data_IF_221217578720
#
_entry.id   IF_221217578720
#
_cell.length_a   1.000
_cell.length_b   1.000
_cell.length_c   1.000
_cell.angle_alpha   90.00
_cell.angle_beta   90.00
_cell.angle_gamma   90.00
#
_symmetry.space_group_name_H-M   'P 1'
#
loop_
_entity.id
_entity.type
_entity.pdbx_description
1 polymer ?
#
# COMPACT_ATOMS: atom_id res chain seq x y z
N UNK A 1 21.24 47.51 -45.13
CA UNK A 1 20.91 45.68 -44.67
C UNK A 1 21.31 45.51 -43.44
N UNK A 2 21.33 46.57 -42.53
CA UNK A 2 21.90 46.40 -41.49
C UNK A 2 21.09 46.42 -39.87
N UNK A 3 19.96 46.85 -39.97
CA UNK A 3 19.37 47.72 -38.84
C UNK A 3 18.73 46.21 -38.07
N UNK A 4 17.70 45.34 -38.81
CA UNK A 4 16.94 44.32 -38.36
C UNK A 4 17.91 43.11 -37.69
N UNK A 5 18.80 42.69 -38.30
CA UNK A 5 19.89 42.19 -37.85
C UNK A 5 20.41 42.17 -36.63
N UNK A 6 20.65 43.81 -36.11
CA UNK A 6 21.04 44.31 -34.69
C UNK A 6 19.89 44.00 -33.50
N UNK A 7 18.30 44.26 -33.91
CA UNK A 7 17.78 44.36 -33.34
C UNK A 7 17.37 42.76 -32.68
N UNK A 8 17.59 41.88 -33.56
CA UNK A 8 17.23 40.10 -33.62
C UNK A 8 18.58 39.50 -32.91
N UNK A 9 19.63 40.38 -33.16
CA UNK A 9 20.75 39.76 -32.14
C UNK A 9 21.12 40.29 -30.69
N UNK A 10 20.31 41.75 -30.73
CA UNK A 10 19.79 41.93 -28.83
C UNK A 10 18.31 41.35 -27.92
N UNK A 11 17.61 40.96 -29.54
CA UNK A 11 16.00 39.78 -28.71
C UNK A 11 17.25 38.63 -28.35
N UNK A 12 17.97 37.94 -29.16
CA UNK A 12 18.41 36.89 -28.96
C UNK A 12 19.56 36.52 -27.52
N UNK A 13 20.25 37.79 -27.33
CA UNK A 13 20.91 38.26 -25.97
C UNK A 13 20.18 38.29 -24.79
N UNK A 14 18.70 39.10 -24.82
CA UNK A 14 18.00 39.37 -23.83
C UNK A 14 17.14 37.80 -23.87
N UNK A 15 16.83 36.77 -24.60
CA UNK A 15 16.55 35.39 -24.71
C UNK A 15 17.14 34.62 -23.85
N UNK A 16 18.47 34.65 -24.46
CA UNK A 16 19.78 34.19 -23.39
C UNK A 16 19.74 34.54 -21.93
N UNK A 17 20.03 35.46 -21.69
CA UNK A 17 20.24 36.02 -20.56
C UNK A 17 18.76 35.71 -19.60
N UNK A 18 17.55 35.77 -20.04
CA UNK A 18 16.19 34.97 -19.73
C UNK A 18 16.82 33.28 -19.81
N UNK A 19 17.28 32.45 -20.17
CA UNK A 19 17.63 31.14 -20.20
C UNK A 19 18.02 31.05 -18.87
N UNK A 20 19.66 31.83 -19.01
CA UNK A 20 20.71 31.23 -17.94
C UNK A 20 20.02 31.71 -16.53
N UNK A 21 18.77 32.85 -16.70
CA UNK A 21 18.15 33.08 -15.14
C UNK A 21 17.37 32.10 -14.89
N UNK A 22 17.01 31.69 -15.43
CA UNK A 22 15.86 30.08 -15.30
C UNK A 22 17.13 29.29 -14.95
N UNK A 23 17.87 28.92 -15.56
CA UNK A 23 18.57 27.76 -15.54
C UNK A 23 20.02 27.88 -14.10
N UNK A 24 19.61 29.14 -13.64
CA UNK A 24 20.60 29.34 -12.34
C UNK A 24 19.24 28.95 -11.19
N UNK A 25 18.12 29.61 -11.34
CA UNK A 25 17.25 29.25 -10.38
C UNK A 25 16.87 27.69 -10.19
N UNK A 26 16.39 27.26 -11.31
CA UNK A 26 16.61 25.75 -11.37
C UNK A 26 17.65 25.07 -10.64
N UNK A 27 19.07 25.83 -11.22
CA UNK A 27 19.71 25.01 -10.06
C UNK A 27 20.11 25.29 -8.25
N UNK A 28 19.57 26.33 -8.34
CA UNK A 28 19.58 26.52 -6.75
C UNK A 28 18.14 25.92 -6.06
N UNK A 29 16.99 25.47 -6.96
CA UNK A 29 15.88 24.80 -6.74
C UNK A 29 16.56 23.19 -6.32
N UNK A 30 17.33 22.58 -7.31
CA UNK A 30 17.40 21.51 -7.89
C UNK A 30 18.47 21.03 -6.49
N UNK A 31 19.60 21.84 -5.95
CA UNK A 31 19.76 22.16 -5.19
C UNK A 31 19.67 21.67 -3.49
N UNK A 32 18.13 22.30 -3.46
CA UNK A 32 17.73 22.14 -2.28
C UNK A 32 16.23 20.38 -2.07
N UNK A 33 17.07 19.93 -3.71
CA UNK A 33 15.76 18.39 -3.76
C UNK A 33 16.41 17.74 -3.03
N UNK A 34 16.06 16.61 -2.30
CA UNK A 34 16.38 15.19 -1.72
C UNK A 34 15.64 14.19 -2.47
N UNK A 35 16.47 13.52 -3.15
CA UNK A 35 15.50 12.15 -3.94
C UNK A 35 15.71 11.07 -2.61
N UNK A 36 15.05 10.74 -2.10
CA UNK A 36 14.79 9.33 -1.53
C UNK A 36 14.00 7.93 -2.39
N UNK A 37 14.58 7.45 -1.73
CA UNK A 37 14.17 5.83 -2.47
C UNK A 37 13.74 4.71 -1.50
N UNK A 38 12.77 4.33 -1.43
CA UNK A 38 12.26 3.23 -0.44
C UNK A 38 12.75 1.71 -1.29
N UNK A 39 13.19 1.39 -0.32
CA UNK A 39 13.62 -0.13 -1.00
C UNK A 39 13.21 -1.02 0.01
N UNK A 40 13.13 -2.61 -0.01
CA UNK A 40 12.35 -4.01 0.59
C UNK A 40 11.51 -4.38 -0.04
N UNK A 41 11.63 -5.53 0.46
CA UNK A 41 10.85 -7.25 0.21
C UNK A 41 9.52 -6.59 -0.19
N UNK A 42 8.28 -7.50 -0.51
CA UNK A 42 7.21 -7.57 -0.66
C UNK A 42 6.40 -7.00 0.70
N UNK A 43 5.42 -6.23 0.97
CA UNK A 43 4.77 -6.13 2.41
C UNK A 43 4.97 -5.47 3.43
N UNK A 44 6.71 -5.44 3.32
CA UNK A 44 8.12 -5.04 4.19
C UNK A 44 7.59 -3.35 5.13
N UNK A 45 6.59 -2.97 4.03
CA UNK A 45 5.89 -1.46 5.41
C UNK A 45 6.19 -0.10 4.34
N UNK A 46 6.83 -0.42 2.86
CA UNK A 46 7.33 1.19 2.07
C UNK A 46 6.17 1.48 1.84
N UNK A 47 4.90 1.41 1.38
CA UNK A 47 3.79 1.74 1.26
C UNK A 47 3.10 2.70 2.39
N UNK A 48 3.18 1.84 3.30
CA UNK A 48 3.03 2.04 4.46
C UNK A 48 3.40 3.43 5.30
N UNK A 49 4.85 3.44 5.00
CA UNK A 49 5.71 5.15 5.12
C UNK A 49 5.63 6.31 4.10
N UNK A 50 5.32 5.79 2.78
CA UNK A 50 4.51 6.65 2.12
C UNK A 50 3.49 7.63 2.42
N UNK A 51 2.27 6.66 2.63
CA UNK A 51 1.22 7.16 3.76
C UNK A 51 1.37 7.71 4.79
N UNK A 52 1.80 7.24 5.21
CA UNK A 52 2.85 8.40 6.57
C UNK A 52 3.39 10.03 6.41
N UNK A 53 4.45 9.78 5.60
CA UNK A 53 4.40 11.08 5.10
C UNK A 53 3.78 12.00 4.75
N UNK A 54 2.25 11.55 3.88
CA UNK A 54 1.22 11.98 3.01
C UNK A 54 0.69 12.55 4.17
N UNK A 55 0.52 11.98 5.74
CA UNK A 55 -0.71 12.52 7.00
C UNK A 55 0.09 13.77 7.20
N UNK A 56 1.54 13.52 7.29
CA UNK A 56 2.24 14.48 8.17
C UNK A 56 2.76 15.56 7.30
N UNK A 57 2.75 15.69 6.21
CA UNK A 57 3.82 16.61 5.41
C UNK A 57 2.71 17.13 4.27
N UNK A 58 1.62 16.59 4.10
CA UNK A 58 0.23 16.86 2.67
C UNK A 58 -0.79 17.00 2.86
N UNK A 59 -1.22 17.38 4.52
CA UNK A 59 -2.55 18.35 5.05
C UNK A 59 -3.57 16.16 5.27
N UNK A 60 -2.75 15.04 5.03
CA UNK A 60 -3.71 13.75 4.94
C UNK A 60 -4.14 13.74 4.00
N UNK A 61 -5.89 12.85 3.66
CA UNK A 61 -6.45 12.20 2.93
C UNK A 61 -7.69 13.21 2.92
N UNK A 62 -8.69 13.46 1.55
CA UNK A 62 -9.68 14.42 1.67
C UNK A 62 -10.64 13.36 1.84
N UNK A 63 -12.07 14.04 2.29
CA UNK A 63 -13.01 13.22 2.27
C UNK A 63 -13.42 11.87 1.26
N UNK A 64 -13.14 12.74 -0.74
CA UNK A 64 -13.56 11.76 -2.05
C UNK A 64 -12.27 10.40 -1.56
N UNK A 65 -10.87 11.27 -1.02
CA UNK A 65 -10.22 9.83 -1.16
C UNK A 65 -10.43 8.80 -0.17
N UNK A 66 -10.98 8.96 0.81
CA UNK A 66 -11.29 7.90 2.47
C UNK A 66 -12.70 7.36 1.28
N UNK A 67 -13.16 8.18 0.67
CA UNK A 67 -14.69 6.92 -0.21
C UNK A 67 -13.95 6.16 -1.53
N UNK A 68 -13.05 6.40 -2.23
CA UNK A 68 -11.46 5.83 -2.76
C UNK A 68 -11.38 4.67 -2.23
N UNK A 69 -10.77 4.90 -1.02
CA UNK A 69 -10.35 3.47 -0.07
C UNK A 69 -11.42 2.75 0.51
N UNK A 70 -12.81 3.22 0.42
CA UNK A 70 -13.63 2.20 1.13
C UNK A 70 -13.81 1.01 0.22
N UNK A 71 -13.83 0.46 -1.00
CA UNK A 71 -13.90 -0.35 -1.68
C UNK A 71 -12.64 -1.65 -1.71
N UNK A 72 -11.84 -1.14 -1.07
CA UNK A 72 -10.16 -1.26 -0.56
C UNK A 72 -10.18 -2.09 0.70
N UNK A 73 -10.98 -1.56 1.70
CA UNK A 73 -11.30 -1.94 3.06
C UNK A 73 -12.22 -2.73 3.43
N UNK A 74 -13.16 -2.89 2.31
CA UNK A 74 -14.49 -4.18 2.03
C UNK A 74 -13.41 -5.34 1.83
N UNK A 75 -12.85 -4.99 0.66
CA UNK A 75 -12.08 -6.31 -0.38
C UNK A 75 -11.28 -6.58 0.64
N UNK A 76 -10.31 -6.00 1.61
CA UNK A 76 -9.02 -6.64 2.31
C UNK A 76 -9.70 -7.31 3.65
N UNK A 77 -10.82 -6.92 4.27
CA UNK A 77 -11.47 -7.42 5.49
C UNK A 77 -12.25 -8.69 4.67
N UNK A 78 -13.22 -8.87 3.82
CA UNK A 78 -13.77 -10.43 3.29
C UNK A 78 -12.17 -11.45 3.01
N UNK A 79 -11.40 -10.62 1.67
CA UNK A 79 -10.49 -11.52 1.51
C UNK A 79 -9.54 -12.31 2.51
N UNK A 80 -9.40 -11.67 4.11
CA UNK A 80 -8.72 -11.70 5.26
C UNK A 80 -9.96 -12.80 5.80
N UNK A 81 -10.79 -12.65 6.06
CA UNK A 81 -11.49 -13.93 6.41
C UNK A 81 -11.52 -15.11 5.34
N UNK A 82 -12.24 -14.83 4.43
CA UNK A 82 -11.66 -15.84 3.01
C UNK A 82 -10.41 -16.26 3.44
N UNK A 83 -9.41 -15.79 3.41
CA UNK A 83 -8.12 -16.52 3.63
C UNK A 83 -7.99 -17.70 5.11
N UNK A 84 -8.48 -16.82 6.33
CA UNK A 84 -8.73 -18.07 6.88
C UNK A 84 -9.73 -19.02 7.39
N UNK A 85 -10.64 -19.09 6.51
CA UNK A 85 -11.24 -20.43 6.20
C UNK A 85 -10.33 -21.08 4.81
N UNK A 86 -10.26 -20.74 4.04
CA UNK A 86 -9.10 -21.74 3.10
C UNK A 86 -8.35 -22.29 4.17
N UNK A 87 -7.94 -21.77 5.08
CA UNK A 87 -6.80 -22.43 5.62
C UNK A 87 -7.19 -23.09 7.12
N UNK A 88 -8.59 -22.87 7.21
CA UNK A 88 -9.17 -23.70 8.38
C UNK A 88 -9.07 -25.07 7.63
N UNK A 89 -9.33 -25.57 6.28
CA UNK A 89 -9.71 -26.58 5.76
C UNK A 89 -8.03 -27.62 5.02
N UNK A 90 -7.17 -26.39 5.28
CA UNK A 90 -5.63 -27.13 4.77
C UNK A 90 -5.18 -27.43 6.32
N UNK A 91 -5.76 -26.83 6.92
CA UNK A 91 -5.00 -26.91 8.88
C UNK A 91 -6.12 -28.67 9.48
N UNK A 92 -6.96 -28.56 8.81
CA UNK A 92 -7.90 -29.48 9.36
C UNK A 92 -8.17 -29.26 10.71
N UNK A 93 -8.94 -27.88 10.78
CA UNK A 93 -9.30 -26.82 11.72
C UNK A 93 -10.87 -26.96 11.34
N UNK A 94 -11.62 -27.51 12.37
CA UNK A 94 -13.43 -27.54 12.52
C UNK A 94 -14.11 -26.23 13.14
N UNK A 95 -15.06 -25.62 12.48
CA UNK A 95 -15.87 -24.99 13.18
C UNK A 95 -16.25 -25.45 14.38
N UNK A 96 -16.46 -24.34 15.13
CA UNK A 96 -17.15 -24.38 16.48
C UNK A 96 -18.88 -25.32 16.61
N UNK A 97 -19.00 -24.84 15.59
CA UNK A 97 -20.58 -25.31 15.34
C UNK A 97 -20.57 -25.48 13.69
N UNK A 98 -21.28 -26.20 13.39
CA UNK A 98 -21.72 -27.37 11.83
C UNK A 98 -22.54 -25.88 11.59
N UNK A 99 -23.00 -24.72 12.27
CA UNK A 99 -23.64 -23.70 11.36
C UNK A 99 -22.76 -22.71 10.83
N UNK A 100 -21.52 -22.77 10.98
CA UNK A 100 -20.66 -21.71 10.83
C UNK A 100 -20.46 -22.23 9.17
N UNK A 101 -20.38 -23.42 8.72
CA UNK A 101 -20.15 -23.75 7.26
C UNK A 101 -21.31 -22.54 6.40
N UNK A 102 -22.56 -22.78 6.81
CA UNK A 102 -23.36 -21.85 6.01
C UNK A 102 -22.46 -20.64 5.82
N UNK A 103 -22.07 -19.91 6.99
CA UNK A 103 -21.98 -18.34 6.88
C UNK A 103 -20.34 -17.97 6.00
N UNK A 104 -19.49 -19.65 5.84
CA UNK A 104 -18.40 -19.49 5.35
C UNK A 104 -18.40 -19.59 4.13
N UNK A 105 -19.15 -20.69 3.50
CA UNK A 105 -19.76 -20.48 2.03
C UNK A 105 -20.32 -19.13 1.78
N UNK A 106 -20.75 -18.41 2.41
CA UNK A 106 -21.39 -16.66 2.00
C UNK A 106 -20.77 -16.01 1.49
N UNK A 107 -19.61 -16.41 2.75
CA UNK A 107 -17.92 -15.00 2.66
C UNK A 107 -17.59 -15.61 1.00
N UNK A 108 -17.17 -16.89 0.84
CA UNK A 108 -16.44 -17.31 0.02
C UNK A 108 -17.05 -17.16 -1.69
N UNK A 109 -18.64 -17.15 -1.49
CA UNK A 109 -19.32 -16.94 -2.99
C UNK A 109 -19.17 -15.49 -2.78
N UNK A 110 -19.32 -14.41 -2.20
CA UNK A 110 -19.01 -12.73 -2.63
C UNK A 110 -17.45 -12.52 -3.10
N UNK A 111 -16.82 -13.33 -2.29
CA UNK A 111 -15.15 -13.45 -3.23
C UNK A 111 -15.70 -13.77 -4.53
N UNK A 112 -15.92 -15.19 -4.90
CA UNK A 112 -15.93 -16.00 -6.08
C UNK A 112 -16.84 -15.25 -7.28
N UNK A 113 -17.75 -13.82 -6.71
CA UNK A 113 -18.78 -13.37 -7.64
C UNK A 113 -17.93 -12.06 -7.84
N UNK A 114 -16.94 -11.86 -7.17
CA UNK A 114 -15.61 -10.74 -7.03
C UNK A 114 -16.41 -9.21 -6.88
N UNK A 115 -17.75 -9.61 -5.49
CA UNK A 115 -18.19 -8.56 -4.94
C UNK A 115 -18.00 -8.38 -3.53
N UNK A 116 -16.43 -8.27 -3.26
CA UNK A 116 -15.78 -7.88 -2.03
C UNK A 116 -15.47 -6.69 -2.25
N UNK A 117 -16.15 -6.04 -3.24
CA UNK A 117 -15.75 -4.13 -2.91
C UNK A 117 -16.85 -3.53 -2.62
N UNK A 118 -18.13 -4.42 -2.59
CA UNK A 118 -19.54 -3.74 -2.23
C UNK A 118 -19.56 -3.87 -0.93
N UNK A 119 -20.64 -2.34 -0.26
CA UNK A 119 -21.05 -2.58 1.40
C UNK A 119 -21.50 -3.98 1.56
N UNK A 120 -21.45 -4.27 2.89
CA UNK A 120 -21.82 -5.34 3.37
C UNK A 120 -22.98 -5.86 3.78
N UNK A 121 -23.97 -6.24 2.75
CA UNK A 121 -25.47 -6.41 4.17
C UNK A 121 -25.64 -7.07 4.85
N UNK A 122 -26.80 -6.85 5.50
CA UNK A 122 -26.90 -7.28 6.74
C UNK A 122 -26.59 -8.66 7.10
N UNK A 123 -26.75 -9.52 6.07
CA UNK A 123 -26.75 -10.90 6.33
C UNK A 123 -25.11 -11.01 5.92
N UNK A 124 -24.19 -10.87 4.79
CA UNK A 124 -23.07 -11.10 4.97
C UNK A 124 -22.22 -10.50 6.52
N UNK A 125 -22.60 -9.26 6.86
CA UNK A 125 -21.96 -8.79 8.00
C UNK A 125 -22.05 -9.67 9.50
N UNK A 126 -23.52 -10.28 9.65
CA UNK A 126 -23.88 -11.20 11.11
C UNK A 126 -23.02 -12.76 10.62
N UNK A 127 -22.72 -12.90 9.29
CA UNK A 127 -22.09 -13.89 9.13
C UNK A 127 -20.61 -13.97 9.47
N UNK A 128 -20.13 -12.98 8.58
CA UNK A 128 -18.81 -12.05 9.26
C UNK A 128 -18.32 -12.44 10.90
N UNK A 129 -19.40 -11.86 11.07
CA UNK A 129 -19.11 -11.57 13.16
C UNK A 129 -19.35 -12.96 13.69
N UNK A 130 -20.13 -13.65 13.23
CA UNK A 130 -20.44 -15.26 14.06
C UNK A 130 -18.93 -15.89 13.43
N UNK A 131 -18.27 -15.59 12.16
CA UNK A 131 -17.52 -16.79 11.66
C UNK A 131 -15.95 -15.68 12.53
N UNK A 132 -16.27 -14.76 13.21
CA UNK A 132 -14.56 -14.17 13.28
C UNK A 132 -15.03 -14.35 15.14
N UNK A 133 -16.04 -14.39 15.47
CA UNK A 133 -16.08 -15.12 17.20
C UNK A 133 -16.06 -17.07 17.15
N UNK A 134 -15.92 -17.17 16.08
CA UNK A 134 -15.93 -18.58 16.10
C UNK A 134 -14.37 -19.12 16.49
N UNK A 135 -14.27 -20.57 17.87
CA UNK A 135 -13.04 -20.53 18.49
C UNK A 135 -12.48 -21.09 17.28
N UNK A 136 -12.57 -22.20 16.44
CA UNK A 136 -12.21 -22.38 15.22
C UNK A 136 -10.87 -22.17 13.98
N UNK A 137 -11.88 -20.59 14.04
CA UNK A 137 -11.56 -19.28 13.01
C UNK A 137 -10.37 -18.91 13.73
N UNK A 138 -10.60 -18.52 15.24
CA UNK A 138 -9.63 -17.83 16.05
C UNK A 138 -8.20 -18.90 15.99
N UNK A 139 -8.44 -20.14 16.43
CA UNK A 139 -7.64 -20.55 16.21
C UNK A 139 -6.88 -20.98 14.87
N UNK A 140 -7.52 -20.79 13.92
CA UNK A 140 -6.55 -20.72 12.84
C UNK A 140 -6.11 -19.60 12.66
N UNK A 141 -6.89 -18.65 12.90
CA UNK A 141 -6.22 -17.06 12.90
C UNK A 141 -4.50 -17.45 13.44
N UNK A 142 -4.57 -18.05 14.56
CA UNK A 142 -3.69 -17.50 16.00
C UNK A 142 -2.34 -18.50 14.86
N UNK A 143 -2.87 -19.71 13.74
CA UNK A 143 -1.67 -20.17 13.20
C UNK A 143 -0.96 -19.50 11.85
N UNK A 144 -1.71 -18.26 11.36
CA UNK A 144 -1.66 -17.22 10.28
C UNK A 144 0.03 -16.86 9.81
N UNK A 145 0.54 -17.98 10.46
CA UNK A 145 2.15 -17.76 10.11
C UNK A 145 2.26 -19.12 9.04
N UNK A 146 1.14 -19.87 9.14
CA UNK A 146 1.42 -21.21 8.14
C UNK A 146 0.71 -21.41 6.54
N UNK A 147 0.68 -19.76 6.44
CA UNK A 147 -0.38 -19.54 5.26
C UNK A 147 -0.19 -17.97 5.10
N UNK A 148 -0.69 -17.50 3.52
CA UNK A 148 -1.09 -16.47 3.32
C UNK A 148 -1.80 -15.56 4.10
N UNK A 149 -1.86 -14.41 5.08
CA UNK A 149 -2.53 -13.38 5.31
C UNK A 149 -1.84 -12.35 5.56
N UNK A 150 -2.77 -10.96 5.61
CA UNK A 150 -2.26 -9.53 5.45
C UNK A 150 -2.42 -9.75 7.50
N UNK A 151 -1.13 -8.81 7.77
CA UNK A 151 -0.79 -8.76 8.92
C UNK A 151 -2.18 -7.36 9.48
N UNK A 152 -2.53 -7.14 8.77
CA UNK A 152 -4.09 -5.81 8.73
C UNK A 152 -5.35 -6.96 9.25
N UNK A 153 -5.29 -8.22 9.14
CA UNK A 153 -6.49 -8.85 9.03
C UNK A 153 -7.60 -8.68 10.23
N UNK A 154 -6.28 -8.82 11.34
CA UNK A 154 -7.06 -8.34 13.12
C UNK A 154 -7.69 -6.94 12.76
N UNK A 155 -7.08 -6.31 12.54
CA UNK A 155 -7.71 -4.69 12.72
C UNK A 155 -8.83 -4.64 12.33
N UNK A 156 -9.15 -5.56 10.72
CA UNK A 156 -10.41 -4.82 9.85
C UNK A 156 -11.19 -5.97 10.75
N UNK A 157 -11.12 -6.97 11.26
CA UNK A 157 -11.97 -8.31 11.41
C UNK A 157 -12.21 -7.97 12.91
N UNK A 158 -11.99 -6.93 13.60
CA UNK A 158 -12.18 -6.58 15.12
C UNK A 158 -12.95 -5.05 14.54
N UNK A 159 -13.16 -4.50 13.76
CA UNK A 159 -13.87 -3.32 13.55
C UNK A 159 -15.14 -3.78 12.11
N UNK A 160 -15.84 -4.87 12.26
CA UNK A 160 -16.87 -5.12 11.20
C UNK A 160 -17.59 -4.60 11.65
N UNK A 161 -18.23 -4.14 12.77
CA UNK A 161 -19.46 -3.19 13.05
C UNK A 161 -19.47 -2.07 12.50
N UNK A 162 -18.28 -1.24 12.67
CA UNK A 162 -18.15 -0.40 12.33
C UNK A 162 -18.40 0.22 10.51
N UNK A 163 -17.42 -1.21 10.16
CA UNK A 163 -17.01 -1.28 8.68
C UNK A 163 -18.62 -1.41 7.71
N UNK A 164 -18.76 -2.34 8.42
CA UNK A 164 -20.54 -2.70 8.07
C UNK A 164 -21.47 -1.70 8.17
N UNK A 165 -21.14 -0.57 8.66
CA UNK A 165 -22.40 0.22 8.68
C UNK A 165 -22.82 1.12 7.32
N UNK A 166 -24.04 1.79 6.84
CA UNK A 166 -24.12 2.51 5.69
C UNK A 166 -23.46 3.80 5.28
N UNK A 167 -23.03 4.25 6.35
CA UNK A 167 -22.64 5.84 6.67
C UNK A 167 -21.15 5.57 6.51
N UNK A 168 -20.57 4.19 6.59
CA UNK A 168 -19.32 3.55 6.98
C UNK A 168 -18.34 4.88 5.82
N UNK A 169 -17.37 5.40 6.68
CA UNK A 169 -16.38 6.27 5.82
C UNK A 169 -14.78 5.89 6.76
N UNK A 170 -13.87 5.42 5.22
CA UNK A 170 -12.57 5.16 6.28
C UNK A 170 -11.90 6.01 6.59
N UNK A 171 -11.28 5.71 7.45
CA UNK A 171 -10.18 7.01 8.68
C UNK A 171 -8.84 7.08 7.66
N UNK A 172 -7.99 7.29 8.83
CA UNK A 172 -6.58 7.55 8.04
C UNK A 172 -5.91 6.11 8.78
N UNK A 173 -6.36 5.09 9.80
CA UNK A 173 -5.83 4.37 10.79
C UNK A 173 -6.21 3.12 9.46
N UNK A 174 -7.04 3.13 8.59
CA UNK A 174 -7.80 2.47 7.40
C UNK A 174 -7.63 2.29 6.64
N UNK A 175 -7.02 3.46 6.01
CA UNK A 175 -5.99 3.56 5.12
C UNK A 175 -4.77 3.54 4.86
N UNK A 176 -3.78 4.00 6.22
CA UNK A 176 -2.58 3.12 6.64
C UNK A 176 -2.70 1.40 6.79
N UNK A 177 -3.57 1.07 6.97
CA UNK A 177 -3.62 -0.73 7.22
C UNK A 177 -4.14 -1.03 6.04
N UNK A 178 -4.48 -0.70 5.01
CA UNK A 178 -5.18 -1.21 3.49
C UNK A 178 -3.79 -1.83 2.90
N UNK A 179 -3.68 -2.90 2.31
CA UNK A 179 -3.02 -3.76 1.73
C UNK A 179 -3.56 -3.62 0.16
N UNK A 180 -2.70 -3.07 -0.71
CA UNK A 180 -2.67 -2.73 -2.17
C UNK A 180 -1.21 -3.31 -2.55
N UNK A 181 -1.32 -3.81 -4.11
CA UNK A 181 -0.38 -4.39 -4.65
C UNK A 181 0.48 -2.97 -5.38
N UNK A 182 1.36 -2.84 -4.57
CA UNK A 182 2.09 -1.44 -5.68
C UNK A 182 2.45 -1.99 -6.65
N UNK A 183 2.22 -1.49 -7.61
CA UNK A 183 2.52 -1.85 -9.21
C UNK A 183 3.60 -0.40 -9.68
N UNK A 184 4.25 -0.68 -10.44
CA UNK A 184 5.62 0.68 -10.69
C UNK A 184 6.09 1.20 -9.13
N UNK A 185 6.16 2.53 -10.11
CA UNK A 185 6.91 3.65 -8.91
C UNK A 185 5.93 4.41 -8.83
N UNK A 186 5.65 5.04 -7.46
CA UNK A 186 4.90 6.23 -6.85
C UNK A 186 6.04 6.91 -6.31
N UNK A 187 5.34 8.15 -6.87
CA UNK A 187 6.81 9.64 -5.88
C UNK A 187 5.68 10.49 -5.48
N UNK A 188 6.13 10.85 -4.23
CA UNK A 188 5.57 11.81 -3.47
C UNK A 188 6.77 13.11 -3.13
N UNK A 189 6.29 14.14 -3.41
CA UNK A 189 6.73 15.28 -3.19
C UNK A 189 6.43 16.28 -2.23
N UNK A 190 7.13 16.69 -1.17
CA UNK A 190 6.83 17.36 0.21
C UNK A 190 7.79 18.00 0.60
N UNK A 191 7.88 19.19 0.94
CA UNK A 191 8.89 20.38 1.51
C UNK A 191 8.86 19.91 3.34
N UNK A 192 10.17 19.90 3.79
CA UNK A 192 10.45 20.08 5.00
C UNK A 192 11.71 20.73 5.35
N UNK A 193 11.63 21.53 6.20
CA UNK A 193 12.48 22.50 6.76
C UNK A 193 13.76 22.94 5.59
N UNK A 194 12.90 23.79 4.68
CA UNK A 194 13.79 24.27 3.18
C UNK A 194 14.20 23.58 2.13
N UNK A 195 13.96 22.18 2.49
CA UNK A 195 14.00 21.32 1.29
C UNK A 195 12.70 20.88 1.17
N UNK A 196 13.02 20.46 -0.60
CA UNK A 196 11.98 19.19 -1.49
C UNK A 196 12.16 17.93 -0.96
N UNK A 197 11.82 17.21 -0.37
CA UNK A 197 11.52 15.78 -0.73
C UNK A 197 11.09 15.29 -1.82
N UNK A 198 12.05 14.52 -2.46
CA UNK A 198 10.93 13.15 -3.76
C UNK A 198 11.06 12.50 -3.22
N UNK A 199 10.06 11.24 -2.50
CA UNK A 199 10.25 10.37 -2.26
C UNK A 199 9.31 8.99 -2.90
N UNK A 200 10.36 8.27 -3.62
CA UNK A 200 9.74 7.37 -4.43
C UNK A 200 9.71 5.94 -3.99
N UNK A 201 8.26 5.67 -3.62
CA UNK A 201 7.73 3.91 -3.59
C UNK A 201 8.33 2.91 -4.54
N UNK A 202 8.35 1.93 -4.88
CA UNK A 202 8.75 0.84 -5.82
C UNK A 202 8.31 -0.49 -4.94
N UNK A 203 7.44 -1.18 -6.46
CA UNK A 203 6.86 -2.33 -5.82
C UNK A 203 8.00 -3.35 -5.33
N UNK A 204 8.00 -4.14 -4.22
CA UNK A 204 8.71 -5.01 -3.47
C UNK A 204 8.77 -6.63 -4.25
N UNK A 205 7.83 -6.21 -4.44
CA UNK A 205 7.98 -7.97 -5.19
C UNK A 205 9.21 -8.58 -6.63
N UNK A 206 9.61 -9.68 -6.20
CA UNK A 206 9.86 -9.55 -7.55
C UNK A 206 9.68 -9.61 -8.65
N UNK A 207 8.35 -9.30 -9.09
CA UNK A 207 8.41 -8.91 -10.79
C UNK A 207 8.78 -7.54 -10.45
N UNK A 208 8.30 -6.62 -9.99
CA UNK A 208 8.29 -5.22 -9.90
C UNK A 208 10.03 -4.68 -10.13
N UNK A 209 10.66 -5.41 -9.49
CA UNK A 209 12.11 -5.36 -9.15
C UNK A 209 13.05 -5.08 -10.43
N UNK A 210 12.99 -5.31 -11.75
CA UNK A 210 13.25 -4.58 -12.66
C UNK A 210 13.07 -3.28 -13.52
N UNK A 211 12.14 -2.34 -12.44
CA UNK A 211 11.65 -1.37 -12.47
C UNK A 211 12.41 -0.35 -11.47
N UNK A 212 13.53 -1.05 -10.42
CA UNK A 212 13.74 0.07 -9.63
C UNK A 212 15.35 0.73 -9.98
N UNK A 213 15.90 0.03 -11.07
CA UNK A 213 16.77 0.74 -12.12
C UNK A 213 16.53 2.09 -12.77
N UNK A 214 15.37 2.36 -12.53
CA UNK A 214 15.12 3.54 -13.03
C UNK A 214 14.76 4.71 -12.10
N UNK A 215 15.02 4.21 -11.02
CA UNK A 215 14.97 5.22 -10.07
C UNK A 215 16.12 5.52 -9.10
N UNK A 216 17.21 5.00 -9.10
CA UNK A 216 18.42 5.05 -8.75
C UNK A 216 19.10 6.38 -9.11
N UNK A 217 18.81 7.16 -10.12
CA UNK A 217 20.12 7.89 -10.68
C UNK A 217 19.59 9.21 -10.33
N UNK A 218 20.93 9.95 -9.56
CA UNK A 218 20.58 10.79 -8.76
C UNK A 218 19.80 10.62 -7.03
N UNK A 219 20.27 9.70 -6.80
CA UNK A 219 19.00 9.27 -5.29
C UNK A 219 20.38 9.69 -4.13
N UNK A 220 19.85 10.93 -3.12
CA UNK A 220 20.46 11.13 -2.33
C UNK A 220 20.92 10.07 -1.10
N UNK A 221 19.37 9.38 -0.85
CA UNK A 221 19.65 8.35 -0.18
C UNK A 221 18.82 7.34 0.06
N UNK A 222 19.10 5.98 0.50
CA UNK A 222 18.39 5.06 0.39
C UNK A 222 17.56 4.40 1.58
N UNK A 223 16.49 4.66 1.66
CA UNK A 223 15.57 3.81 3.41
C UNK A 223 14.96 2.47 2.78
N UNK A 224 16.01 1.81 3.51
CA UNK A 224 15.64 0.17 3.43
C UNK A 224 14.34 -0.63 4.26
N UNK A 225 13.57 -0.90 4.12
CA UNK A 225 12.35 -1.24 4.66
C UNK A 225 12.25 -2.72 4.81
N UNK A 226 12.27 -3.57 5.83
CA UNK A 226 12.83 -4.43 6.48
C UNK A 226 11.51 -5.28 7.61
N UNK A 227 10.34 -6.44 7.24
CA UNK A 227 9.32 -6.66 8.17
C UNK A 227 10.09 -7.70 9.01
N UNK A 228 10.27 -7.20 10.76
CA UNK A 228 10.97 -8.05 11.44
C UNK A 228 9.83 -9.54 12.09
N UNK A 229 8.31 -9.21 11.64
CA UNK A 229 7.18 -10.26 11.71
C UNK A 229 7.47 -11.51 11.13
N UNK A 230 8.22 -11.40 9.72
CA UNK A 230 7.68 -12.34 8.70
C UNK A 230 8.84 -13.51 9.18
N UNK A 231 10.01 -13.56 9.96
CA UNK A 231 10.81 -14.59 9.85
C UNK A 231 10.84 -16.27 10.08
N UNK A 232 9.26 -16.21 10.16
CA UNK A 232 8.55 -17.66 10.30
C UNK A 232 7.70 -17.83 9.23
N UNK A 233 7.74 -16.88 8.34
CA UNK A 233 6.61 -16.45 6.85
C UNK A 233 7.67 -17.32 6.02
N UNK A 234 7.03 -17.97 4.39
CA UNK A 234 7.50 -18.01 3.40
C UNK A 234 6.50 -17.00 2.12
N UNK A 235 7.62 -16.22 0.99
CA UNK A 235 6.97 -15.51 0.21
C UNK A 235 6.05 -15.72 -0.46
N UNK A 236 4.85 -14.91 -1.11
CA UNK A 236 3.64 -15.28 -1.82
C UNK A 236 4.02 -15.74 -3.00
N UNK A 237 5.16 -15.24 -3.77
CA UNK A 237 5.07 -15.39 -5.02
C UNK A 237 6.12 -17.23 -5.01
N UNK A 238 6.12 -17.85 -4.33
CA UNK A 238 7.23 -19.25 -4.23
C UNK A 238 6.94 -20.18 -3.37
N UNK A 239 6.02 -19.78 -2.12
CA UNK A 239 5.42 -20.36 -1.28
C UNK A 239 6.65 -21.36 -0.43
N UNK A 240 8.07 -20.93 -0.60
CA UNK A 240 9.04 -21.71 0.25
C UNK A 240 10.46 -20.82 0.13
N UNK A 241 10.49 -19.50 -0.53
CA UNK A 241 11.81 -18.79 0.29
C UNK A 241 11.40 -17.72 1.81
N UNK A 242 11.73 -18.26 2.54
CA UNK A 242 11.42 -17.30 3.52
C UNK A 242 11.98 -16.24 3.46
N UNK A 243 10.58 -14.98 3.83
CA UNK A 243 10.47 -13.59 3.59
C UNK A 243 11.84 -13.17 4.13
N UNK A 244 12.29 -13.44 5.72
CA UNK A 244 13.44 -12.53 5.71
C UNK A 244 14.67 -13.10 4.98
N UNK A 245 14.98 -14.41 5.00
CA UNK A 245 15.94 -14.37 3.85
C UNK A 245 16.13 -13.92 2.77
N UNK A 246 14.84 -13.62 2.12
CA UNK A 246 14.37 -12.82 0.77
C UNK A 246 15.00 -11.32 0.67
N UNK A 247 14.44 -10.74 2.39
CA UNK A 247 14.75 -9.57 2.52
C UNK A 247 16.23 -9.52 3.23
N UNK A 248 17.36 -10.06 3.05
CA UNK A 248 18.76 -10.13 3.38
C UNK A 248 19.53 -10.46 1.84
N UNK A 249 18.77 -10.43 0.73
CA UNK A 249 19.47 -11.24 -0.17
C UNK A 249 19.05 -10.10 -1.23
N UNK A 250 17.96 -9.10 -1.16
CA UNK A 250 17.59 -8.12 -1.58
C UNK A 250 18.69 -6.89 -1.91
#
# INVERSE_FOLDING_TARGET
>A
MGCATSQDEKRQKEYSKALDRLIKEDAERAAKDVKLLLLGAGESGKSTIVKQMRIIHQHGYTREEFEQYRPVVYSNTIQSLGAIIRAMNMLNIQFATAEREADAQRVLEVIQRMKDTEPFNSVLLSSMERLWADSGVQQCFLRSNEYQLNDSAQYFLDQLYRIGSPDFLPNEQDVLRTRVKTTGIVEINFSFKNLNFRLFDVGGQRSERKKWIHCFEDVTAIIFCVALSEYDQVLYEDESTNRMHESLRL
#
